data_IF_836310999169
#
_entry.id   IF_836310999169
#
_cell.length_a   1.000
_cell.length_b   1.000
_cell.length_c   1.000
_cell.angle_alpha   90.00
_cell.angle_beta   90.00
_cell.angle_gamma   90.00
#
_symmetry.space_group_name_H-M   'P 1'
#
loop_
_entity.id
_entity.type
_entity.pdbx_description
1 polymer ?
#
# COMPACT_ATOMS: atom_id res chain seq x y z
N UNK A 1 -41.68 -20.44 15.38
CA UNK A 1 -42.03 -19.81 13.87
C UNK A 1 -40.49 -19.47 12.96
N UNK A 2 -39.74 -20.04 13.35
CA UNK A 2 -38.07 -19.90 12.80
C UNK A 2 -37.62 -19.70 11.53
N UNK A 3 -38.34 -21.02 10.69
CA UNK A 3 -38.23 -21.08 9.10
C UNK A 3 -38.68 -19.60 8.59
N UNK A 4 -39.89 -19.35 8.61
CA UNK A 4 -41.01 -18.82 8.21
C UNK A 4 -40.00 -16.96 7.18
N UNK A 5 -39.70 -16.43 8.49
CA UNK A 5 -38.74 -15.26 8.34
C UNK A 5 -37.80 -15.15 6.68
N UNK A 6 -36.65 -16.08 7.16
CA UNK A 6 -35.85 -16.58 6.16
C UNK A 6 -36.73 -17.16 4.24
N UNK A 7 -37.47 -17.60 4.67
CA UNK A 7 -38.41 -17.96 3.06
C UNK A 7 -38.81 -16.83 2.70
N UNK A 8 -39.72 -15.90 3.51
CA UNK A 8 -39.78 -14.64 3.04
C UNK A 8 -38.66 -13.90 2.56
N UNK A 9 -37.74 -13.76 2.88
CA UNK A 9 -36.55 -12.82 2.42
C UNK A 9 -36.34 -13.55 0.87
N UNK A 10 -35.90 -15.17 1.30
CA UNK A 10 -35.44 -15.37 -0.42
C UNK A 10 -36.33 -15.51 -1.82
N UNK A 11 -37.77 -15.37 -1.35
CA UNK A 11 -38.62 -15.17 -2.34
C UNK A 11 -38.53 -13.66 -2.68
N UNK A 12 -38.04 -12.92 -1.84
CA UNK A 12 -37.93 -11.57 -1.86
C UNK A 12 -39.42 -10.90 -1.90
N UNK A 13 -39.99 -11.17 -0.63
CA UNK A 13 -41.50 -10.92 -0.28
C UNK A 13 -41.25 -10.07 1.03
N UNK A 14 -40.29 -8.68 0.48
CA UNK A 14 -40.35 -8.06 1.63
C UNK A 14 -41.48 -7.53 2.72
N UNK A 15 -42.50 -7.22 2.15
CA UNK A 15 -43.68 -6.80 3.02
C UNK A 15 -44.10 -8.33 3.71
N UNK A 16 -44.05 -9.55 3.38
CA UNK A 16 -43.95 -10.78 4.34
C UNK A 16 -43.39 -10.59 5.10
N UNK A 17 -41.76 -10.55 4.97
CA UNK A 17 -40.70 -10.50 6.13
C UNK A 17 -40.59 -9.46 6.83
N UNK A 18 -41.30 -8.40 6.83
CA UNK A 18 -41.24 -6.88 7.49
C UNK A 18 -42.85 -7.42 8.57
N UNK A 19 -43.78 -7.90 8.15
CA UNK A 19 -44.54 -8.57 9.03
C UNK A 19 -44.36 -9.13 9.74
N UNK A 20 -43.60 -10.24 9.44
CA UNK A 20 -43.29 -11.76 10.36
C UNK A 20 -42.56 -11.40 11.42
N UNK A 21 -41.34 -10.12 11.22
CA UNK A 21 -40.95 -9.87 11.63
C UNK A 21 -41.02 -8.70 13.35
N UNK A 22 -42.32 -7.85 12.41
CA UNK A 22 -42.86 -7.23 13.66
C UNK A 22 -44.38 -7.98 14.42
N UNK A 23 -44.32 -9.21 13.65
CA UNK A 23 -44.78 -10.90 14.97
C UNK A 23 -44.54 -10.86 16.14
N UNK A 24 -43.03 -10.95 16.28
CA UNK A 24 -41.87 -11.49 17.04
C UNK A 24 -41.28 -12.71 16.43
N UNK A 25 -41.02 -12.59 15.15
CA UNK A 25 -40.08 -13.93 14.49
C UNK A 25 -38.98 -13.42 15.06
N UNK A 26 -38.13 -14.85 15.14
CA UNK A 26 -36.54 -14.60 15.21
C UNK A 26 -36.06 -13.73 14.37
N UNK A 27 -34.73 -13.03 14.77
CA UNK A 27 -34.57 -11.90 14.50
C UNK A 27 -32.93 -12.31 14.18
N UNK A 28 -32.24 -13.02 15.31
CA UNK A 28 -30.72 -13.93 15.15
C UNK A 28 -30.54 -15.03 14.55
N UNK A 29 -31.60 -16.51 15.37
CA UNK A 29 -30.99 -17.52 14.79
C UNK A 29 -30.59 -17.59 12.98
N UNK A 30 -29.28 -18.16 13.02
CA UNK A 30 -29.09 -18.77 11.77
C UNK A 30 -30.08 -19.27 11.08
N UNK A 31 -30.03 -19.40 9.52
CA UNK A 31 -30.57 -20.10 8.84
C UNK A 31 -30.64 -21.73 9.10
N UNK A 32 -32.16 -22.31 9.05
CA UNK A 32 -32.19 -23.32 9.45
C UNK A 32 -32.70 -24.72 8.11
N UNK A 33 -32.44 -25.64 8.44
CA UNK A 33 -33.35 -26.67 7.41
C UNK A 33 -34.48 -26.57 7.38
N UNK A 34 -35.14 -26.68 6.05
CA UNK A 34 -36.76 -26.79 6.20
C UNK A 34 -37.06 -28.63 6.67
N UNK A 35 -38.35 -28.67 6.78
CA UNK A 35 -38.75 -30.10 6.97
C UNK A 35 -38.84 -30.88 6.38
N UNK A 36 -38.04 -31.64 6.06
CA UNK A 36 -37.85 -32.97 4.95
C UNK A 36 -36.07 -32.68 4.27
N UNK A 37 -35.39 -31.64 5.14
CA UNK A 37 -33.85 -31.67 4.67
C UNK A 37 -34.18 -30.58 3.10
N UNK A 38 -34.89 -29.93 2.83
CA UNK A 38 -35.03 -28.86 1.59
C UNK A 38 -34.31 -27.31 2.67
N UNK A 39 -33.00 -27.20 1.83
CA UNK A 39 -32.66 -25.74 2.03
C UNK A 39 -31.20 -27.02 2.45
N UNK A 40 -30.57 -27.68 2.92
CA UNK A 40 -29.80 -28.79 3.97
C UNK A 40 -28.07 -28.09 3.26
N UNK A 41 -28.26 -28.03 2.00
CA UNK A 41 -26.97 -27.18 1.18
C UNK A 41 -26.72 -26.09 1.67
N UNK A 42 -27.72 -24.83 1.54
CA UNK A 42 -27.42 -23.63 1.83
C UNK A 42 -27.78 -23.74 3.86
N UNK A 43 -27.47 -24.67 4.73
CA UNK A 43 -27.36 -24.52 6.09
C UNK A 43 -25.80 -24.55 6.51
N UNK A 44 -25.26 -24.92 5.29
CA UNK A 44 -23.64 -24.19 6.11
C UNK A 44 -22.78 -23.03 6.47
N UNK A 45 -23.74 -22.20 5.75
CA UNK A 45 -23.09 -20.76 5.84
C UNK A 45 -23.66 -19.49 7.56
N UNK A 46 -24.63 -20.40 8.34
CA UNK A 46 -24.99 -19.62 9.01
C UNK A 46 -24.67 -18.87 9.41
N UNK A 47 -25.57 -17.84 8.07
CA UNK A 47 -26.40 -17.04 8.02
C UNK A 47 -27.21 -16.19 8.62
N UNK A 48 -27.59 -15.04 9.29
CA UNK A 48 -28.89 -14.89 9.69
C UNK A 48 -29.61 -13.92 8.81
N UNK A 49 -31.05 -13.99 9.41
CA UNK A 49 -31.72 -12.61 8.64
C UNK A 49 -30.92 -11.58 8.12
N UNK A 50 -30.64 -10.61 9.12
CA UNK A 50 -29.35 -9.29 8.08
C UNK A 50 -28.32 -9.77 7.27
N UNK A 51 -27.80 -10.80 7.20
CA UNK A 51 -26.70 -11.06 6.20
C UNK A 51 -27.43 -11.64 4.76
N UNK A 52 -28.78 -12.48 5.06
CA UNK A 52 -29.18 -12.44 3.64
C UNK A 52 -30.02 -11.59 3.20
N UNK A 53 -30.40 -10.24 4.19
CA UNK A 53 -30.95 -8.91 3.84
C UNK A 53 -29.68 -8.40 3.00
N UNK A 54 -29.00 -8.30 3.36
CA UNK A 54 -27.14 -7.49 2.79
C UNK A 54 -26.97 -8.38 1.40
N UNK A 55 -27.53 -9.76 0.97
CA UNK A 55 -26.95 -10.54 -0.24
C UNK A 55 -27.93 -10.01 -1.44
N UNK A 56 -28.94 -9.87 -0.59
CA UNK A 56 -30.28 -9.49 -2.14
C UNK A 56 -30.89 -7.95 -1.89
N UNK A 57 -29.81 -7.21 -0.98
CA UNK A 57 -30.58 -5.87 -0.93
C UNK A 57 -31.70 -5.16 -0.81
N UNK A 58 -32.50 -5.68 0.38
CA UNK A 58 -33.51 -5.69 0.93
C UNK A 58 -33.72 -4.79 2.31
N UNK A 59 -33.37 -3.50 2.03
CA UNK A 59 -32.94 -2.14 2.71
C UNK A 59 -33.97 -1.99 3.93
N UNK A 60 -35.71 -1.80 3.47
CA UNK A 60 -36.32 -1.75 4.27
C UNK A 60 -36.47 -2.69 5.72
N UNK A 61 -36.50 -4.39 5.03
CA UNK A 61 -36.27 -5.26 5.88
C UNK A 61 -35.16 -5.72 6.97
N UNK A 62 -34.30 -4.62 6.50
CA UNK A 62 -33.10 -4.73 7.26
C UNK A 62 -33.24 -3.34 8.10
N UNK A 63 -33.97 -2.28 8.00
CA UNK A 63 -33.83 -1.11 8.77
C UNK A 63 -35.06 -1.92 10.19
N UNK A 64 -36.34 -2.89 9.59
CA UNK A 64 -36.92 -3.29 10.53
C UNK A 64 -36.60 -4.40 11.69
N UNK A 65 -35.39 -5.13 10.94
CA UNK A 65 -34.31 -6.74 11.85
C UNK A 65 -34.01 -5.31 12.88
N UNK A 66 -33.42 -4.37 12.49
CA UNK A 66 -32.21 -3.53 13.41
C UNK A 66 -33.20 -3.15 14.58
N UNK A 67 -34.59 -2.71 13.93
CA UNK A 67 -35.35 -1.94 15.43
C UNK A 67 -35.84 -2.57 16.06
N UNK A 68 -35.90 -4.12 15.61
CA UNK A 68 -36.37 -5.09 16.61
C UNK A 68 -35.04 -6.12 17.37
N UNK A 69 -34.06 -5.74 17.38
CA UNK A 69 -32.58 -5.82 18.44
C UNK A 69 -31.88 -6.80 17.35
N UNK A 70 -31.71 -6.61 16.02
CA UNK A 70 -30.78 -7.68 15.37
C UNK A 70 -29.40 -7.36 15.64
N UNK A 71 -28.42 -8.30 15.81
CA UNK A 71 -27.40 -8.18 15.81
C UNK A 71 -26.63 -7.41 14.61
N UNK A 72 -26.16 -6.35 14.73
CA UNK A 72 -25.45 -5.88 13.13
C UNK A 72 -23.87 -6.42 13.08
N UNK A 73 -23.83 -7.04 14.42
CA UNK A 73 -21.92 -7.59 14.20
C UNK A 73 -22.10 -8.75 14.24
N UNK A 74 -22.82 -9.69 14.05
CA UNK A 74 -23.34 -11.10 14.17
C UNK A 74 -22.44 -11.36 13.10
N UNK A 75 -21.65 -13.37 13.06
CA UNK A 75 -21.06 -13.57 12.15
C UNK A 75 -21.42 -14.94 11.61
N UNK A 76 -21.17 -14.88 10.02
CA UNK A 76 -21.77 -16.38 9.67
C UNK A 76 -20.71 -17.33 9.68
N UNK A 77 -20.42 -18.34 9.11
CA UNK A 77 -19.27 -19.60 8.91
C UNK A 77 -18.66 -19.34 8.27
N UNK A 78 -18.10 -18.38 7.79
CA UNK A 78 -17.09 -17.61 7.12
C UNK A 78 -16.47 -16.50 7.93
N UNK A 79 -17.04 -16.25 9.26
CA UNK A 79 -16.62 -15.16 10.23
C UNK A 79 -16.77 -13.70 9.93
N UNK A 80 -17.14 -13.67 8.84
CA UNK A 80 -18.24 -12.23 7.95
C UNK A 80 -18.99 -11.34 8.59
N UNK A 81 -18.62 -10.27 8.74
CA UNK A 81 -20.47 -9.70 9.47
C UNK A 81 -21.40 -9.05 8.13
N UNK A 82 -22.64 -8.74 8.14
CA UNK A 82 -23.10 -8.10 7.39
C UNK A 82 -22.74 -6.97 6.85
N UNK A 83 -21.92 -6.24 7.24
CA UNK A 83 -21.22 -5.50 6.43
C UNK A 83 -20.79 -5.97 5.50
N UNK A 84 -19.50 -6.77 5.77
CA UNK A 84 -18.58 -7.55 4.58
C UNK A 84 -19.40 -7.84 3.46
N UNK A 85 -20.82 -8.37 3.88
CA UNK A 85 -21.75 -9.43 2.82
C UNK A 85 -22.37 -8.15 1.96
N UNK A 86 -22.30 -6.65 2.53
CA UNK A 86 -23.45 -5.75 2.06
C UNK A 86 -22.10 -4.86 0.90
N UNK A 87 -20.36 -4.76 1.28
CA UNK A 87 -19.57 -4.53 0.83
C UNK A 87 -19.36 -5.34 -0.50
N UNK A 88 -19.47 -6.92 -0.43
CA UNK A 88 -18.92 -7.43 -1.38
C UNK A 88 -19.68 -7.46 -2.38
N UNK A 89 -21.40 -7.50 -2.23
CA UNK A 89 -22.29 -7.17 -2.95
C UNK A 89 -22.57 -5.51 -3.40
N UNK A 90 -21.63 -4.91 -3.13
CA UNK A 90 -21.70 -3.08 -3.57
C UNK A 90 -22.95 -2.47 -3.67
N UNK A 91 -24.10 -3.14 -2.30
CA UNK A 91 -25.19 -2.69 -2.01
C UNK A 91 -24.89 -1.15 -1.03
N UNK A 92 -24.87 0.37 -1.58
CA UNK A 92 -24.38 1.21 -0.65
C UNK A 92 -25.36 2.05 0.18
N UNK A 93 -26.27 1.68 -0.43
CA UNK A 93 -27.82 2.06 0.60
C UNK A 93 -27.90 1.17 1.92
N UNK A 94 -27.22 0.00 1.38
CA UNK A 94 -27.13 -1.02 2.84
C UNK A 94 -25.71 -0.86 3.99
N UNK A 95 -25.03 -0.09 2.93
CA UNK A 95 -23.44 0.17 3.28
C UNK A 95 -23.56 1.56 4.16
N UNK A 96 -24.22 2.20 3.71
CA UNK A 96 -24.19 3.80 4.32
C UNK A 96 -25.46 3.26 5.64
N UNK A 97 -26.41 2.57 5.88
CA UNK A 97 -27.22 2.45 6.47
C UNK A 97 -26.56 1.72 7.88
N UNK A 98 -26.07 0.42 7.38
CA UNK A 98 -25.07 -0.45 8.00
C UNK A 98 -24.41 0.73 9.07
N UNK A 99 -23.32 1.79 8.61
CA UNK A 99 -22.60 2.73 8.82
C UNK A 99 -23.33 3.77 9.80
N UNK A 100 -24.70 3.83 9.79
CA UNK A 100 -25.07 5.05 10.49
C UNK A 100 -25.65 4.41 11.91
N UNK A 101 -25.42 3.07 11.80
CA UNK A 101 -25.84 2.28 13.42
C UNK A 101 -25.00 2.78 14.34
N UNK A 102 -25.16 2.61 15.83
CA UNK A 102 -24.56 2.58 16.56
C UNK A 102 -23.61 1.42 17.25
N UNK A 103 -22.69 1.23 17.35
CA UNK A 103 -22.51 0.18 17.93
C UNK A 103 -21.48 -1.10 16.90
N UNK A 104 -21.81 -0.33 15.40
CA UNK A 104 -21.17 -1.43 14.49
C UNK A 104 -19.35 -1.76 14.82
N UNK A 105 -18.94 -2.60 14.47
CA UNK A 105 -17.38 -3.35 14.86
C UNK A 105 -17.23 -2.98 13.18
N UNK A 106 -16.12 -1.78 13.04
CA UNK A 106 -15.07 -1.93 11.83
C UNK A 106 -13.89 -2.54 12.21
N UNK A 107 -13.42 -2.97 13.32
CA UNK A 107 -12.81 -4.00 13.71
C UNK A 107 -12.75 -5.72 13.51
N UNK A 108 -13.86 -6.05 13.10
CA UNK A 108 -14.21 -7.39 13.23
C UNK A 108 -13.89 -7.97 11.53
N UNK A 109 -12.83 -9.24 11.95
CA UNK A 109 -12.05 -9.90 10.89
C UNK A 109 -12.97 -10.88 10.46
N UNK A 110 -12.73 -11.58 9.41
CA UNK A 110 -13.27 -12.83 8.93
C UNK A 110 -12.34 -13.92 9.03
N UNK A 111 -13.07 -15.10 8.47
CA UNK A 111 -11.86 -15.97 9.04
C UNK A 111 -9.99 -15.71 8.15
N UNK A 112 -10.44 -15.15 7.03
CA UNK A 112 -9.47 -14.74 6.44
C UNK A 112 -8.01 -13.65 6.40
N UNK A 113 -8.82 -13.21 7.76
CA UNK A 113 -7.89 -12.20 8.38
C UNK A 113 -8.77 -10.25 8.01
N UNK A 114 -9.48 -10.86 7.26
CA UNK A 114 -10.18 -9.24 6.36
C UNK A 114 -11.07 -8.35 7.30
N UNK A 115 -10.64 -7.24 7.46
CA UNK A 115 -11.84 -5.95 7.58
C UNK A 115 -12.53 -5.67 6.93
N UNK A 116 -13.47 -4.85 7.26
CA UNK A 116 -15.41 -4.02 6.25
C UNK A 116 -13.98 -3.54 5.36
N UNK A 117 -13.27 -2.37 5.81
CA UNK A 117 -11.88 -1.95 4.93
C UNK A 117 -10.79 -2.53 3.64
N UNK A 118 -10.38 -3.80 4.70
CA UNK A 118 -10.09 -4.48 3.48
C UNK A 118 -11.08 -4.74 2.53
N UNK A 119 -11.93 -5.37 2.75
CA UNK A 119 -12.86 -5.66 1.75
C UNK A 119 -13.30 -4.70 0.81
N UNK A 120 -13.82 -3.43 1.19
CA UNK A 120 -14.48 -2.58 0.32
C UNK A 120 -13.09 -2.29 -0.67
N UNK A 121 -11.62 -2.38 -0.07
CA UNK A 121 -10.37 -2.30 -1.19
C UNK A 121 -10.79 -3.16 -2.36
N UNK A 122 -10.92 -4.45 -1.71
CA UNK A 122 -10.75 -5.84 -2.29
C UNK A 122 -11.63 -5.53 -3.75
N UNK A 123 -12.71 -5.40 -3.13
CA UNK A 123 -14.04 -4.57 -3.71
C UNK A 123 -14.41 -3.79 -4.63
N UNK A 124 -13.17 -3.03 -4.61
CA UNK A 124 -12.93 -1.55 -5.39
C UNK A 124 -14.18 -0.64 -4.96
N UNK A 125 -14.34 -0.82 -3.69
CA UNK A 125 -15.46 0.08 -3.06
C UNK A 125 -15.36 1.59 -2.88
N UNK A 126 -14.52 2.47 -3.55
CA UNK A 126 -14.04 3.13 -2.30
C UNK A 126 -14.71 4.09 -1.71
N UNK A 127 -16.42 4.26 -2.18
CA UNK A 127 -17.53 4.94 -1.27
C UNK A 127 -17.16 4.01 -0.10
N UNK A 128 -17.67 2.86 -0.17
CA UNK A 128 -17.43 2.50 0.99
C UNK A 128 -16.53 2.16 2.43
N UNK A 129 -15.03 2.46 1.47
CA UNK A 129 -13.67 2.47 2.13
C UNK A 129 -13.88 3.67 2.47
N UNK A 130 -14.07 5.00 2.05
CA UNK A 130 -14.09 6.21 2.47
C UNK A 130 -14.99 6.85 3.79
N UNK A 131 -16.45 6.14 3.69
CA UNK A 131 -17.27 5.95 4.50
C UNK A 131 -16.90 5.25 5.69
N UNK A 132 -16.14 4.11 5.96
CA UNK A 132 -15.47 3.78 7.16
C UNK A 132 -14.53 4.10 7.13
N UNK A 133 -13.45 5.06 6.81
CA UNK A 133 -12.43 5.92 7.19
C UNK A 133 -13.34 7.25 8.28
N UNK A 134 -14.32 7.74 7.38
CA UNK A 134 -15.00 8.73 8.58
C UNK A 134 -15.36 8.51 9.64
N UNK A 135 -15.76 7.16 9.84
CA UNK A 135 -16.01 6.75 11.18
C UNK A 135 -15.15 5.72 11.89
N UNK A 136 -14.19 5.74 11.30
CA UNK A 136 -13.11 4.83 11.58
C UNK A 136 -11.51 5.01 10.97
N UNK A 137 -11.08 6.30 11.27
CA UNK A 137 -9.40 7.02 10.55
C UNK A 137 -8.35 5.86 10.75
N UNK A 138 -8.35 5.40 11.92
CA UNK A 138 -7.19 4.40 12.18
C UNK A 138 -7.73 2.87 11.37
N UNK A 139 -8.80 2.60 10.76
CA UNK A 139 -8.93 1.64 9.50
C UNK A 139 -8.12 1.28 8.40
N UNK A 140 -7.18 2.26 7.67
CA UNK A 140 -6.52 2.15 6.92
C UNK A 140 -5.05 1.73 7.40
N UNK A 141 -4.72 2.02 8.74
CA UNK A 141 -3.72 1.63 9.88
C UNK A 141 -3.76 -0.12 10.23
N UNK A 142 -4.67 -0.47 9.97
CA UNK A 142 -5.16 -1.58 10.62
C UNK A 142 -3.74 -2.95 10.09
N UNK A 143 -3.22 -3.82 10.59
CA UNK A 143 -1.93 -4.56 10.11
C UNK A 143 -2.75 -5.76 9.84
N UNK A 144 -2.13 -6.83 8.68
CA UNK A 144 -2.48 -8.21 8.96
C UNK A 144 -1.74 -8.82 9.57
N UNK A 145 -1.53 -10.58 9.11
CA UNK A 145 -1.05 -11.37 10.68
C UNK A 145 0.72 -11.16 10.07
N UNK A 146 1.27 -10.58 9.15
CA UNK A 146 2.71 -10.50 9.03
C UNK A 146 2.98 -8.94 9.16
N UNK A 147 2.24 -7.86 9.65
CA UNK A 147 2.48 -6.87 9.96
C UNK A 147 2.64 -5.54 8.54
N UNK A 148 1.46 -6.08 7.88
CA UNK A 148 1.47 -5.06 6.71
C UNK A 148 0.37 -4.62 7.10
N UNK A 149 0.35 -3.12 6.78
CA UNK A 149 -1.03 -2.19 6.54
C UNK A 149 -1.57 -2.18 5.01
N UNK A 150 -2.45 -1.61 4.57
CA UNK A 150 -2.96 -2.02 3.47
C UNK A 150 -2.07 -1.11 2.07
N UNK A 151 -1.37 -0.09 2.20
CA UNK A 151 -0.24 0.38 1.54
C UNK A 151 0.32 -0.27 1.66
N UNK A 152 1.19 -0.90 2.33
CA UNK A 152 2.17 -1.98 2.09
C UNK A 152 1.98 -3.30 1.09
N UNK A 153 0.77 -3.60 1.34
CA UNK A 153 -0.21 -4.66 0.72
C UNK A 153 -0.64 -4.34 -0.84
N UNK A 154 -0.81 -3.26 -0.73
CA UNK A 154 -0.78 -2.53 -2.25
C UNK A 154 0.40 -2.53 -3.54
N UNK A 155 0.94 -2.02 -2.37
CA UNK A 155 2.75 -2.00 -3.32
C UNK A 155 3.34 -3.05 -3.92
N UNK A 156 3.33 -3.75 -2.56
CA UNK A 156 3.73 -5.39 -3.08
C UNK A 156 3.33 -5.85 -4.06
N UNK A 157 2.36 -5.80 -4.75
CA UNK A 157 1.08 -6.21 -5.75
C UNK A 157 0.94 -5.43 -6.56
N UNK A 158 2.04 -4.21 -6.46
CA UNK A 158 2.27 -3.55 -7.63
C UNK A 158 0.92 -2.84 -8.37
N UNK A 159 -0.60 -2.52 -7.16
CA UNK A 159 -1.89 -2.72 -7.47
C UNK A 159 -2.32 -0.84 -7.53
N UNK A 160 -1.42 -0.45 -8.38
CA UNK A 160 -1.65 1.35 -8.45
C UNK A 160 -2.57 2.12 -7.98
N UNK A 161 -3.87 1.30 -8.63
CA UNK A 161 -5.23 2.04 -8.58
C UNK A 161 -5.70 2.45 -6.77
N UNK A 162 -5.21 0.62 -6.08
CA UNK A 162 -4.89 0.74 -4.39
C UNK A 162 -4.30 2.01 -3.82
N UNK A 163 -2.99 2.63 -4.49
CA UNK A 163 -1.78 3.18 -3.53
C UNK A 163 -2.80 4.40 -4.33
N UNK A 164 -3.02 4.71 -5.56
CA UNK A 164 -3.92 6.04 -5.44
C UNK A 164 -4.94 6.60 -4.85
N UNK A 165 -5.85 5.10 -4.41
CA UNK A 165 -7.17 5.84 -3.56
C UNK A 165 -6.13 6.18 -2.20
N UNK A 166 -5.21 5.22 -1.52
CA UNK A 166 -4.96 5.41 -0.72
C UNK A 166 -4.55 6.59 -0.10
N UNK A 167 -3.38 7.41 -1.08
CA UNK A 167 -2.92 8.23 -0.96
C UNK A 167 -4.37 9.40 -1.20
N UNK A 168 -4.86 9.27 -1.90
CA UNK A 168 -5.98 10.02 -1.48
C UNK A 168 -6.83 10.58 -0.42
N UNK A 169 -7.04 9.42 0.10
CA UNK A 169 -7.44 9.79 1.76
C UNK A 169 -6.40 9.86 3.08
N UNK A 170 -5.23 10.40 2.37
CA UNK A 170 -3.89 11.07 2.94
C UNK A 170 -3.93 9.86 4.11
N UNK A 171 -3.40 8.38 4.00
CA UNK A 171 -3.23 7.98 5.15
C UNK A 171 -1.49 7.94 4.90
N UNK A 172 -1.25 7.20 6.54
CA UNK A 172 0.82 7.22 6.69
C UNK A 172 1.53 6.57 5.73
N UNK A 173 2.17 7.33 4.35
CA UNK A 173 3.29 7.25 3.92
C UNK A 173 4.42 6.77 4.06
N UNK A 174 4.44 6.71 5.58
CA UNK A 174 5.79 6.53 6.76
C UNK A 174 5.83 5.77 7.33
N UNK A 175 4.50 4.73 7.29
CA UNK A 175 4.25 3.68 8.28
C UNK A 175 5.49 2.41 7.98
N UNK A 176 5.71 1.99 9.05
CA UNK A 176 6.28 0.83 8.96
C UNK A 176 6.09 -0.44 9.06
N UNK A 177 6.49 -1.78 7.91
CA UNK A 177 5.98 -2.83 8.44
C UNK A 177 6.19 -3.96 9.57
N UNK A 178 5.27 -4.10 10.33
CA UNK A 178 5.24 -4.66 11.77
C UNK A 178 6.13 -6.21 11.46
N UNK A 179 7.57 -6.31 10.68
CA UNK A 179 7.82 -7.56 10.51
C UNK A 179 9.51 -7.18 11.13
N UNK A 180 10.58 -8.02 10.89
CA UNK A 180 11.95 -8.01 11.33
C UNK A 180 12.64 -7.40 10.35
N UNK A 181 12.06 -6.63 9.22
CA UNK A 181 12.38 -5.60 8.00
C UNK A 181 12.34 -4.17 8.66
N UNK A 182 11.10 -4.03 9.26
CA UNK A 182 10.81 -2.48 9.81
C UNK A 182 10.58 -1.52 8.75
N UNK A 183 10.51 -2.46 7.27
CA UNK A 183 10.73 -1.64 5.74
C UNK A 183 9.25 -0.39 6.08
N UNK A 184 9.62 1.03 5.60
CA UNK A 184 8.81 2.13 5.14
C UNK A 184 8.09 1.38 3.63
N UNK A 185 7.27 2.20 3.29
CA UNK A 185 6.76 1.73 2.18
C UNK A 185 7.45 2.05 1.18
N UNK A 186 8.42 3.09 0.97
CA UNK A 186 9.18 3.99 -0.02
C UNK A 186 10.15 2.46 -0.15
N UNK A 187 10.82 1.69 0.76
CA UNK A 187 11.80 0.39 0.79
C UNK A 187 10.82 -0.57 -0.32
N UNK A 188 9.66 -1.07 0.10
CA UNK A 188 8.97 -1.94 -0.89
C UNK A 188 8.89 -1.72 -2.16
N UNK A 189 8.01 0.21 -2.53
CA UNK A 189 8.41 0.22 -3.62
C UNK A 189 9.91 0.36 -4.41
N UNK A 190 10.72 0.51 -3.48
CA UNK A 190 11.93 1.01 -4.35
C UNK A 190 12.48 -0.72 -4.74
N UNK A 191 12.20 -2.10 -3.85
CA UNK A 191 12.25 -3.35 -4.63
C UNK A 191 11.68 -3.75 -5.35
N UNK A 192 9.93 -2.93 -5.48
CA UNK A 192 9.26 -3.59 -6.63
C UNK A 192 9.59 -2.92 -7.97
N UNK A 193 10.39 -1.80 -7.96
CA UNK A 193 10.65 -1.58 -9.31
C UNK A 193 9.99 -0.26 -9.85
N UNK A 194 8.48 -0.33 -9.47
CA UNK A 194 7.72 0.58 -10.02
C UNK A 194 7.96 2.22 -9.93
N UNK A 195 8.77 3.18 -10.88
CA UNK A 195 9.15 3.98 -11.05
C UNK A 195 7.77 5.24 -10.27
N UNK A 196 6.50 5.00 -11.19
CA UNK A 196 5.66 5.90 -10.81
C UNK A 196 5.20 6.09 -9.86
N UNK A 197 4.92 4.62 -8.97
CA UNK A 197 4.18 4.47 -7.99
C UNK A 197 5.63 4.94 -6.97
N UNK A 198 6.88 4.78 -6.81
CA UNK A 198 7.67 5.48 -6.17
C UNK A 198 7.74 7.37 -6.10
N UNK A 199 7.47 7.61 -7.27
CA UNK A 199 7.09 8.81 -6.96
C UNK A 199 6.09 9.44 -6.61
N UNK A 200 4.92 9.08 -6.97
CA UNK A 200 3.84 9.10 -6.18
C UNK A 200 3.77 8.81 -4.79
N UNK A 201 4.34 8.17 -4.11
CA UNK A 201 4.62 7.96 -3.15
C UNK A 201 5.61 9.22 -2.19
N UNK A 202 7.03 9.44 -3.02
CA UNK A 202 7.85 10.95 -2.78
C UNK A 202 6.92 12.30 -2.86
N UNK A 203 6.22 12.16 -3.57
CA UNK A 203 4.88 13.13 -3.66
C UNK A 203 4.04 13.59 -2.99
N UNK A 204 3.55 12.24 -2.23
CA UNK A 204 2.50 12.06 -1.06
C UNK A 204 3.86 12.31 0.47
N UNK A 205 4.46 13.10 0.39
CA UNK A 205 5.25 13.19 1.36
C UNK A 205 6.53 11.84 1.95
N UNK A 206 6.24 10.79 1.30
CA UNK A 206 7.61 9.80 1.92
C UNK A 206 9.11 10.53 2.02
N UNK A 207 9.45 9.69 2.97
CA UNK A 207 10.58 10.14 3.40
C UNK A 207 11.82 9.43 2.78
N UNK A 208 12.69 9.93 1.81
CA UNK A 208 13.63 9.10 1.05
C UNK A 208 14.98 8.78 1.82
N UNK A 209 15.19 9.14 3.29
CA UNK A 209 16.29 8.45 4.34
C UNK A 209 15.75 8.06 5.21
N UNK A 210 14.33 7.68 5.08
CA UNK A 210 14.48 6.70 6.84
C UNK A 210 14.96 5.40 6.11
N UNK A 211 15.09 4.71 7.72
CA UNK A 211 16.04 3.26 7.57
C UNK A 211 15.39 2.78 7.72
N UNK A 212 15.50 1.10 7.25
CA UNK A 212 15.23 0.02 7.99
C UNK A 212 15.43 -0.49 8.84
N UNK A 213 15.35 -1.96 9.59
CA UNK A 213 16.15 -2.17 10.89
C UNK A 213 17.36 -2.49 10.31
N UNK A 214 17.75 -2.82 9.10
CA UNK A 214 19.29 -3.32 8.71
C UNK A 214 20.16 -1.47 8.57
N UNK A 215 19.59 -0.62 8.64
CA UNK A 215 20.20 0.63 8.19
C UNK A 215 20.07 1.16 7.16
N UNK A 216 19.22 0.56 6.25
CA UNK A 216 19.02 0.66 5.04
C UNK A 216 18.55 1.70 4.23
N UNK A 217 18.66 2.35 3.35
CA UNK A 217 17.73 3.25 3.08
C UNK A 217 16.84 3.29 1.08
N UNK A 218 15.90 3.88 1.16
CA UNK A 218 15.16 3.22 -0.39
C UNK A 218 16.58 2.95 -1.11
N UNK A 219 17.36 4.03 -1.44
CA UNK A 219 18.70 3.75 -2.57
C UNK A 219 19.29 2.81 -2.45
N UNK A 220 19.56 2.14 -0.79
CA UNK A 220 20.25 1.05 -1.02
C UNK A 220 19.26 -0.68 -1.55
N UNK A 221 17.98 -0.25 -0.80
CA UNK A 221 17.13 -1.61 -1.33
C UNK A 221 16.70 -1.24 -3.07
N UNK A 222 16.82 0.12 -4.06
CA UNK A 222 17.03 0.35 -4.79
C UNK A 222 17.97 -0.50 -5.86
N UNK A 223 19.15 -0.24 -5.39
CA UNK A 223 20.68 -0.66 -5.56
C UNK A 223 21.00 -1.97 -5.54
N UNK A 224 20.43 -2.39 -4.80
CA UNK A 224 20.46 -3.91 -4.61
C UNK A 224 19.42 -5.07 -5.03
N UNK A 225 18.15 -4.53 -5.58
CA UNK A 225 17.00 -4.56 -6.96
C UNK A 225 18.06 -4.20 -7.71
N UNK A 226 18.58 -3.67 -8.34
CA UNK A 226 19.20 -3.12 -9.77
C UNK A 226 18.28 -2.44 -10.44
N UNK A 227 17.17 -1.61 -10.08
CA UNK A 227 16.20 -0.75 -10.57
C UNK A 227 16.93 0.61 -10.85
N UNK A 228 17.60 0.76 -11.78
CA UNK A 228 17.92 2.38 -12.58
C UNK A 228 17.30 3.48 -12.00
N UNK A 229 16.18 3.41 -12.74
CA UNK A 229 15.26 4.24 -13.02
C UNK A 229 14.39 4.53 -11.39
N UNK A 230 14.42 4.09 -10.28
CA UNK A 230 14.82 4.11 -8.95
C UNK A 230 15.58 4.62 -8.03
N UNK A 231 16.73 4.30 -8.67
CA UNK A 231 17.79 5.15 -8.12
C UNK A 231 17.69 6.28 -8.49
N UNK A 232 17.52 6.74 -10.10
CA UNK A 232 17.31 8.11 -10.47
C UNK A 232 16.26 9.13 -9.84
N UNK A 233 15.10 8.43 -9.86
CA UNK A 233 13.99 8.64 -8.67
C UNK A 233 14.09 9.16 -7.34
N UNK A 234 14.43 8.25 -6.63
CA UNK A 234 15.44 8.48 -5.04
C UNK A 234 16.09 9.83 -5.68
N UNK A 235 17.28 9.93 -6.56
CA UNK A 235 18.55 10.83 -6.13
C UNK A 235 17.87 12.35 -6.52
N UNK A 236 16.82 12.52 -7.29
CA UNK A 236 16.03 13.39 -7.87
C UNK A 236 15.40 13.67 -6.45
N UNK A 237 14.81 12.69 -5.90
CA UNK A 237 14.45 12.94 -4.66
C UNK A 237 14.42 13.50 -3.14
N UNK A 238 15.64 13.60 -3.26
CA UNK A 238 16.19 14.30 -1.97
C UNK A 238 16.86 12.96 -1.38
N UNK A 239 16.99 11.66 -1.74
CA UNK A 239 17.45 10.84 -0.85
C UNK A 239 19.65 10.81 -0.97
N UNK A 240 19.82 10.79 0.46
CA UNK A 240 20.85 10.71 0.97
C UNK A 240 21.94 9.80 0.30
N UNK A 241 22.44 10.00 -0.81
CA UNK A 241 23.45 8.92 -1.75
C UNK A 241 24.76 8.42 -0.71
N UNK A 242 25.10 9.40 0.34
CA UNK A 242 26.12 8.81 0.74
C UNK A 242 26.00 8.06 2.32
N UNK A 243 24.56 8.10 2.21
CA UNK A 243 24.33 7.21 3.68
C UNK A 243 24.87 5.54 3.81
N UNK A 244 25.41 4.72 4.96
CA UNK A 244 25.70 3.47 4.68
C UNK A 244 25.03 2.58 5.71
N UNK A 245 24.26 1.44 5.25
CA UNK A 245 23.90 0.42 6.35
C UNK A 245 24.56 0.30 7.40
N UNK A 246 24.22 -0.90 8.20
CA UNK A 246 24.38 -1.47 9.02
C UNK A 246 25.98 -2.44 8.93
N UNK A 247 26.17 -2.91 7.65
CA UNK A 247 27.86 -3.33 7.31
C UNK A 247 28.58 -1.79 7.20
N UNK A 248 27.78 -0.79 6.88
CA UNK A 248 28.78 0.36 6.67
C UNK A 248 28.72 0.25 4.88
N UNK A 249 28.21 -0.72 3.92
CA UNK A 249 27.89 -0.58 2.51
C UNK A 249 26.98 0.36 2.67
N UNK A 250 27.77 1.84 1.46
CA UNK A 250 26.88 2.20 0.45
C UNK A 250 25.77 2.06 -0.62
N UNK A 251 24.83 2.90 -0.89
CA UNK A 251 24.13 1.88 -2.16
C UNK A 251 25.04 1.68 -3.28
N UNK A 252 26.37 2.13 -3.55
CA UNK A 252 26.90 1.86 -4.71
C UNK A 252 27.59 0.30 -4.19
N UNK A 253 28.29 0.44 -3.15
CA UNK A 253 29.13 -0.85 -2.43
C UNK A 253 27.81 -2.17 -3.14
N UNK A 254 26.37 -1.62 -2.64
CA UNK A 254 25.40 -2.80 -2.80
C UNK A 254 24.99 -2.90 -4.17
N UNK A 255 25.18 -2.13 -5.35
CA UNK A 255 24.79 -2.12 -6.28
C UNK A 255 25.79 -3.09 -7.14
N UNK A 256 27.53 -2.82 -6.26
CA UNK A 256 28.76 -3.04 -7.17
C UNK A 256 28.73 -4.57 -5.99
N UNK A 257 28.46 -4.97 -5.26
CA UNK A 257 28.66 -6.24 -4.76
C UNK A 257 26.99 -7.27 -5.41
N UNK A 258 26.16 -6.94 -5.94
CA UNK A 258 25.02 -7.72 -6.46
C UNK A 258 25.15 -7.65 -7.95
N UNK A 259 26.36 -6.63 -8.43
CA UNK A 259 26.36 -7.18 -9.77
C UNK A 259 25.74 -6.33 -10.74
N UNK A 260 25.03 -5.28 -10.42
CA UNK A 260 23.89 -4.53 -11.11
C UNK A 260 24.85 -3.24 -11.39
N UNK A 261 24.97 -3.32 -12.72
CA UNK A 261 26.05 -2.10 -13.05
C UNK A 261 25.41 -0.89 -13.43
N UNK A 262 24.27 -1.29 -14.54
CA UNK A 262 23.51 -0.05 -14.63
C UNK A 262 22.93 1.13 -13.33
N UNK A 263 22.84 0.27 -12.34
CA UNK A 263 22.44 1.17 -11.08
C UNK A 263 23.53 1.94 -10.28
N UNK A 264 24.66 1.03 -10.54
CA UNK A 264 26.25 1.69 -10.43
C UNK A 264 26.23 2.39 -10.96
N UNK A 265 26.51 3.07 -12.16
CA UNK A 265 26.26 3.81 -13.81
C UNK A 265 25.59 4.86 -13.16
N UNK A 266 24.13 4.77 -12.87
CA UNK A 266 22.89 5.98 -12.68
C UNK A 266 23.66 6.36 -11.22
N UNK A 267 24.13 5.86 -10.33
CA UNK A 267 24.47 6.38 -8.89
C UNK A 267 25.93 6.96 -9.06
N UNK A 268 27.17 6.56 -10.06
CA UNK A 268 27.84 7.50 -10.10
C UNK A 268 27.87 9.09 -11.24
N UNK A 269 26.98 8.67 -12.16
CA UNK A 269 26.24 9.87 -12.59
C UNK A 269 25.40 10.94 -12.30
N UNK A 270 24.46 10.55 -11.74
CA UNK A 270 23.64 11.23 -11.14
C UNK A 270 23.77 11.52 -9.54
N UNK A 271 24.54 10.90 -8.98
CA UNK A 271 24.93 11.55 -7.46
C UNK A 271 26.29 11.61 -7.29
N UNK A 272 26.85 12.57 -5.95
CA UNK A 272 27.64 12.74 -5.76
C UNK A 272 28.65 12.12 -4.61
N UNK A 273 27.72 10.33 -5.06
CA UNK A 273 28.61 9.38 -3.83
C UNK A 273 30.15 9.29 -4.22
N UNK A 274 30.51 8.95 -2.98
CA UNK A 274 31.93 9.04 -3.14
C UNK A 274 32.37 7.67 -3.37
N UNK A 275 32.93 7.56 -4.54
CA UNK A 275 33.56 6.00 -5.03
C UNK A 275 34.62 5.28 -4.24
N UNK A 276 35.20 5.85 -3.62
CA UNK A 276 36.41 5.48 -2.47
C UNK A 276 36.17 5.29 -1.12
N UNK A 277 35.28 5.46 -0.83
CA UNK A 277 34.11 5.29 0.37
C UNK A 277 34.47 3.47 0.94
N UNK A 278 35.38 3.51 1.82
CA UNK A 278 35.44 1.95 2.39
C UNK A 278 34.14 1.41 3.11
N UNK A 279 33.40 0.30 3.05
CA UNK A 279 32.89 -0.28 4.54
C UNK A 279 33.83 -0.92 4.92
N UNK A 280 32.95 -1.38 6.12
CA UNK A 280 33.66 -1.66 7.92
C UNK A 280 34.44 -2.93 7.26
N UNK A 281 34.41 -3.31 5.83
CA UNK A 281 35.16 -4.17 5.80
C UNK A 281 36.19 -4.07 5.31
N UNK A 282 36.89 -2.86 4.98
CA UNK A 282 37.59 -2.62 4.28
C UNK A 282 37.60 -2.65 2.77
N UNK A 283 36.78 -2.92 1.99
CA UNK A 283 36.00 -2.88 1.08
C UNK A 283 36.19 -1.87 0.26
N UNK A 284 36.70 -1.22 -0.76
CA UNK A 284 36.34 0.11 -1.83
C UNK A 284 35.92 -0.49 -3.51
N UNK A 285 35.03 0.85 -3.83
CA UNK A 285 34.64 0.18 -5.47
C UNK A 285 35.41 1.28 -6.01
N UNK A 286 36.43 1.47 -7.64
CA UNK A 286 36.06 -0.43 -7.69
C UNK A 286 36.95 -1.42 -6.96
N UNK A 287 37.44 -2.16 -7.37
CA UNK A 287 38.22 -2.78 -6.12
C UNK A 287 39.48 -2.51 -6.40
N UNK A 288 40.09 -2.73 -5.46
CA UNK A 288 41.63 -2.12 -5.72
C UNK A 288 42.41 -2.85 -6.76
N UNK A 289 41.97 -4.00 -7.73
CA UNK A 289 42.79 -4.08 -8.59
C UNK A 289 42.51 -3.28 -10.42
N UNK A 290 41.38 -2.59 -9.85
CA UNK A 290 40.51 -1.67 -11.03
C UNK A 290 40.99 -0.18 -10.81
N UNK A 291 41.65 0.53 -10.06
CA UNK A 291 42.40 1.55 -10.17
C UNK A 291 42.96 1.81 -11.39
N UNK A 292 43.10 2.59 -12.85
CA UNK A 292 43.80 3.28 -13.82
C UNK A 292 45.29 3.70 -12.63
N UNK A 293 46.00 3.07 -13.03
CA UNK A 293 47.56 3.70 -12.68
C UNK A 293 47.37 5.13 -12.82
N UNK A 294 47.65 6.02 -12.66
CA UNK A 294 48.25 7.46 -12.80
C UNK A 294 48.96 7.51 -13.83
N UNK A 295 48.88 7.43 -15.21
CA UNK A 295 49.60 7.61 -15.93
C UNK A 295 49.60 9.34 -16.23
N UNK A 296 50.82 9.84 -14.86
CA UNK A 296 51.12 11.40 -14.55
C UNK A 296 52.50 11.70 -16.21
N UNK A 297 51.19 12.14 -17.25
CA UNK A 297 52.45 12.59 -18.53
C UNK A 297 51.49 14.10 -18.64
N UNK A 298 52.42 15.25 -18.02
CA UNK A 298 52.56 16.40 -18.61
C UNK A 298 52.10 16.52 -19.93
N UNK A 299 51.14 16.98 -20.44
CA UNK A 299 51.24 18.04 -21.85
C UNK A 299 52.10 18.86 -22.61
N UNK A 300 52.88 18.16 -23.65
CA UNK A 300 54.04 19.04 -23.59
C UNK A 300 53.24 20.62 -24.37
N UNK A 301 53.78 21.62 -24.54
CA UNK A 301 53.44 22.91 -24.95
C UNK A 301 53.32 22.93 -26.62
N UNK A 302 52.68 23.48 -26.85
CA UNK A 302 52.38 23.98 -28.42
C UNK A 302 52.75 24.94 -29.07
N UNK A 303 53.59 24.83 -29.69
CA UNK A 303 54.26 26.12 -30.30
C UNK A 303 53.00 26.73 -31.11
N UNK A 304 52.87 27.91 -30.87
CA UNK A 304 51.90 28.59 -31.86
C UNK A 304 52.96 29.65 -32.45
N UNK A 305 53.32 29.63 -33.52
CA UNK A 305 53.76 30.70 -35.02
C UNK A 305 53.24 31.95 -35.19
N UNK A 306 54.23 33.09 -34.94
CA UNK A 306 54.65 34.21 -35.09
C UNK A 306 53.37 34.56 -36.22
N UNK A 307 53.05 35.94 -35.42
CA UNK A 307 52.28 36.57 -36.99
C UNK A 307 52.73 38.29 -35.94
N UNK A 308 53.50 39.13 -36.84
CA UNK A 308 53.87 40.20 -36.74
C UNK A 308 53.19 41.53 -36.12
N UNK A 309 53.74 42.22 -35.84
CA UNK A 309 53.31 43.85 -35.45
C UNK A 309 54.06 44.76 -36.62
N UNK A 310 53.65 45.88 -36.52
CA UNK A 310 54.61 46.88 -36.48
C UNK A 310 53.68 47.97 -35.77
N UNK A 311 54.01 48.69 -35.07
CA UNK A 311 53.99 50.32 -34.63
C UNK A 311 52.87 50.93 -35.33
N UNK A 312 51.82 51.85 -34.29
CA UNK A 312 51.66 52.86 -33.49
C UNK A 312 52.22 54.09 -33.59
N UNK A 313 51.79 55.14 -33.69
CA UNK A 313 51.32 56.40 -33.67
C UNK A 313 49.89 56.98 -33.38
N UNK A 314 49.37 57.90 -32.32
CA UNK A 314 49.01 58.94 -31.67
C UNK A 314 49.50 59.93 -32.38
N UNK A 315 48.04 60.46 -32.02
CA UNK A 315 47.61 61.78 -31.04
C UNK A 315 46.48 62.67 -31.26
N UNK A 316 45.84 63.25 -30.02
CA UNK A 316 44.77 63.85 -30.18
C UNK A 316 44.53 65.17 -30.97
N UNK A 317 43.95 65.80 -31.60
CA UNK A 317 43.38 67.02 -31.11
C UNK A 317 42.15 67.49 -31.71
N UNK A 318 41.10 68.09 -30.88
CA UNK A 318 40.34 69.33 -31.29
C UNK A 318 38.19 68.89 -31.65
#
# INVERSE_FOLDING_TARGET
MIGTNFRAIDENKESLATFLIRSGCDVESPRRAGPGGAGADVVGDAHTPLHLCCTWGLTEVIQTLLEHGANINSKDSEGKTPLHIAIENQHSAIISLLLSQPGIDLSARDNKGVSPFAAALIARNNKAAQAILEKNPSAAEQVDKKGRNFLHVAIQKCDMESVMFLLSVEVDVNSRVQDATLAPPLHLAANAGNEVLLRSLLLAGARPNDRDAHKRTALHVAAGAGHAAIVSALASGGAECGAVDAGGDTALHVAAREGHAQAARTLLAETDIDAAATNLKGKVWPPARYSPRPTLTPPLPTSKVKYGRPHATRRDRH
#
